data_IF_368302540058
#
_entry.id   IF_368302540058
#
_cell.length_a   1.000
_cell.length_b   1.000
_cell.length_c   1.000
_cell.angle_alpha   90.00
_cell.angle_beta   90.00
_cell.angle_gamma   90.00
#
_symmetry.space_group_name_H-M   'P 1'
#
loop_
_entity.id
_entity.type
_entity.pdbx_description
1 polymer ?
#
# COMPACT_ATOMS: atom_id res chain seq x y z
N UNK A 1 -3.45 9.16 25.62
CA UNK A 1 -2.34 9.08 24.31
C UNK A 1 -2.56 7.78 23.14
N UNK A 2 -3.33 7.49 22.82
CA UNK A 2 -3.36 6.06 22.09
C UNK A 2 -4.19 6.79 20.13
N UNK A 3 -4.70 8.07 20.29
CA UNK A 3 -5.62 8.33 19.25
C UNK A 3 -4.58 9.06 17.75
N UNK A 4 -3.27 9.41 18.13
CA UNK A 4 -2.59 10.40 17.54
C UNK A 4 -1.51 8.81 16.22
N UNK A 5 -1.32 7.71 16.89
CA UNK A 5 -1.12 6.72 16.22
C UNK A 5 -1.85 6.03 15.21
N UNK A 6 -3.06 5.60 15.80
CA UNK A 6 -4.02 5.39 14.65
C UNK A 6 -4.53 5.96 13.50
N UNK A 7 -4.21 7.89 13.47
CA UNK A 7 -4.67 8.92 12.47
C UNK A 7 -3.26 8.74 11.41
N UNK A 8 -2.28 8.83 12.22
CA UNK A 8 -0.91 8.38 11.23
C UNK A 8 -1.01 7.26 10.35
N UNK A 9 -1.37 6.31 10.52
CA UNK A 9 -1.21 4.98 9.90
C UNK A 9 -2.36 5.16 8.51
N UNK A 10 -3.73 5.32 8.79
CA UNK A 10 -4.27 6.23 7.86
C UNK A 10 -4.51 6.64 6.71
N UNK A 11 -3.98 7.67 7.11
CA UNK A 11 -3.29 9.22 5.85
C UNK A 11 -2.13 8.12 5.03
N UNK A 12 -1.23 7.26 5.88
CA UNK A 12 -0.29 7.16 5.35
C UNK A 12 -0.73 5.87 4.01
N UNK A 13 -1.73 5.27 4.39
CA UNK A 13 -2.27 3.90 3.78
C UNK A 13 -2.90 4.12 2.86
N UNK A 14 -3.63 5.47 2.64
CA UNK A 14 -4.57 6.15 1.86
C UNK A 14 -3.51 6.68 0.63
N UNK A 15 -2.47 7.00 1.45
CA UNK A 15 -1.16 7.75 -0.27
C UNK A 15 -0.72 6.79 -1.04
N UNK A 16 -0.23 5.30 0.19
CA UNK A 16 0.46 4.39 -0.68
C UNK A 16 -0.52 3.44 -1.71
N UNK A 17 -1.61 3.20 -1.15
CA UNK A 17 -2.85 2.64 -2.05
C UNK A 17 -3.31 3.43 -2.85
N UNK A 18 -3.07 5.13 -3.17
CA UNK A 18 -3.65 5.51 -4.39
C UNK A 18 -2.49 5.88 -5.64
N UNK A 19 -1.13 6.34 -4.88
CA UNK A 19 0.14 6.47 -5.53
C UNK A 19 0.79 5.57 -5.82
N UNK A 20 0.94 4.17 -5.43
CA UNK A 20 1.95 3.13 -5.62
C UNK A 20 1.36 1.98 -5.32
N UNK A 21 0.10 1.48 -5.67
CA UNK A 21 -0.44 0.07 -5.95
C UNK A 21 -1.87 0.72 -6.84
N UNK A 22 -1.71 -0.43 -7.58
CA UNK A 22 -2.81 -0.70 -8.62
C UNK A 22 -3.80 -1.42 -8.02
N UNK A 23 -5.24 -1.08 -8.88
CA UNK A 23 -6.59 -1.61 -8.52
C UNK A 23 -6.60 -3.11 -7.92
N UNK A 24 -5.67 -3.81 -8.32
CA UNK A 24 -5.53 -4.96 -7.84
C UNK A 24 -4.74 -5.47 -6.74
N UNK A 25 -4.37 -4.42 -5.81
CA UNK A 25 -3.17 -4.20 -4.62
C UNK A 25 -1.85 -4.44 -5.03
N UNK A 26 -1.26 -4.72 -5.91
CA UNK A 26 -0.06 -5.51 -6.64
C UNK A 26 0.76 -3.29 -6.94
N UNK A 27 1.75 -3.92 -6.22
CA UNK A 27 2.62 -2.77 -6.18
C UNK A 27 2.86 -2.34 -7.99
N UNK A 28 2.80 -0.72 -8.41
CA UNK A 28 3.35 -0.38 -9.59
C UNK A 28 4.79 -0.56 -10.17
N UNK A 29 4.89 -0.83 -11.37
CA UNK A 29 6.33 -1.01 -11.58
C UNK A 29 7.09 0.11 -11.73
N UNK A 30 8.47 0.86 -11.48
CA UNK A 30 9.15 1.70 -11.14
C UNK A 30 8.89 3.12 -12.21
N UNK A 31 8.63 2.22 -13.46
CA UNK A 31 8.71 3.03 -14.69
C UNK A 31 7.33 3.82 -14.78
N UNK A 32 6.38 3.18 -14.09
CA UNK A 32 4.77 3.95 -13.94
C UNK A 32 5.35 5.12 -12.84
N UNK A 33 5.71 4.93 -11.83
CA UNK A 33 6.24 5.79 -10.44
C UNK A 33 7.16 6.80 -10.83
N UNK A 34 7.64 6.93 -11.88
CA UNK A 34 8.98 7.42 -12.22
C UNK A 34 9.86 7.96 -10.75
N UNK A 35 9.68 7.26 -9.96
CA UNK A 35 11.05 7.44 -8.74
C UNK A 35 12.27 7.16 -8.64
N UNK A 36 13.31 7.27 -8.08
CA UNK A 36 14.75 6.76 -8.43
C UNK A 36 15.02 4.86 -7.74
N UNK A 37 15.78 5.05 -8.10
CA UNK A 37 15.93 3.30 -7.45
C UNK A 37 15.79 3.21 -6.08
N UNK A 38 16.70 3.65 -5.31
CA UNK A 38 16.21 4.01 -3.86
C UNK A 38 15.47 4.30 -3.52
N UNK A 39 14.33 5.14 -3.93
CA UNK A 39 13.04 5.19 -3.18
C UNK A 39 12.02 4.57 -3.40
N UNK A 40 11.89 4.24 -4.74
CA UNK A 40 11.51 2.63 -5.01
C UNK A 40 11.83 1.64 -4.14
N UNK A 41 12.68 1.29 -3.89
CA UNK A 41 13.68 -0.46 -2.74
C UNK A 41 12.73 0.26 -1.69
N UNK A 42 12.86 1.71 -1.13
CA UNK A 42 12.20 1.93 0.04
C UNK A 42 10.93 1.46 0.30
N UNK A 43 9.86 2.31 -0.52
CA UNK A 43 8.52 2.13 -0.92
C UNK A 43 8.37 0.61 -0.91
N UNK A 44 9.03 -0.13 -1.57
CA UNK A 44 8.29 -1.53 -1.43
C UNK A 44 9.42 -2.37 -0.42
N UNK A 45 9.77 -2.01 0.90
CA UNK A 45 9.59 -2.64 1.96
C UNK A 45 8.81 -2.05 3.09
N UNK A 46 8.16 -1.02 2.89
CA UNK A 46 7.25 0.10 3.47
C UNK A 46 6.25 -0.72 3.32
N UNK A 47 5.57 -1.02 2.04
CA UNK A 47 4.51 -1.88 1.62
C UNK A 47 4.09 -3.18 1.97
N UNK A 48 5.79 -4.07 1.85
CA UNK A 48 5.58 -5.41 2.87
C UNK A 48 5.32 -5.02 4.17
N UNK A 49 5.83 -4.05 5.05
CA UNK A 49 5.95 -3.96 6.43
C UNK A 49 4.29 -3.65 6.36
N UNK A 50 3.54 -2.66 5.65
CA UNK A 50 2.35 -2.50 6.22
C UNK A 50 1.42 -3.79 5.58
N UNK A 51 1.46 -4.17 4.85
CA UNK A 51 0.43 -5.73 4.29
C UNK A 51 1.20 -6.85 5.34
N UNK A 52 2.14 -6.70 6.03
CA UNK A 52 2.42 -7.98 7.09
C UNK A 52 1.69 -7.37 8.29
N UNK A 53 1.20 -5.90 8.65
CA UNK A 53 0.67 -5.07 9.85
C UNK A 53 -1.20 -5.57 9.24
N UNK A 54 -1.17 -5.71 8.53
CA UNK A 54 -2.45 -6.00 8.04
C UNK A 54 -3.27 -4.59 7.59
N UNK A 55 -2.69 -3.74 7.47
CA UNK A 55 -2.88 -2.43 7.18
C UNK A 55 -3.49 -2.19 5.54
N UNK A 56 -2.55 -2.79 4.99
CA UNK A 56 -2.88 -3.13 3.13
C UNK A 56 -3.41 -4.49 2.65
N UNK A 57 -3.98 -4.69 1.85
CA UNK A 57 -4.37 -6.06 1.63
C UNK A 57 -3.23 -6.69 0.70
N UNK A 58 -3.19 -7.95 0.60
CA UNK A 58 -2.21 -8.86 -0.70
C UNK A 58 -2.66 -8.48 -2.07
N UNK A 59 -4.04 -9.06 -1.86
CA UNK A 59 -4.74 -9.16 -3.43
C UNK A 59 -6.09 -8.21 -3.37
N UNK A 60 -6.96 -8.10 -3.60
CA UNK A 60 -7.42 -7.45 -3.74
C UNK A 60 -8.84 -8.35 -3.69
N UNK A 61 -9.32 -8.25 -2.88
CA UNK A 61 -11.13 -9.15 -2.28
C UNK A 61 -12.05 -8.61 -2.98
N UNK A 62 -12.36 -8.82 -4.17
CA UNK A 62 -12.93 -8.74 -5.42
C UNK A 62 -13.47 -10.02 -4.79
N UNK A 63 -14.35 -10.28 -3.63
CA UNK A 63 -15.47 -11.39 -3.30
C UNK A 63 -16.11 -11.83 -4.64
N UNK A 64 -15.75 -12.92 -5.14
CA UNK A 64 -16.70 -13.38 -6.14
C UNK A 64 -17.88 -13.14 -5.42
N UNK A 65 -18.79 -12.42 -5.62
CA UNK A 65 -20.12 -12.92 -6.06
C UNK A 65 -20.56 -13.69 -6.22
N UNK A 66 -20.72 -14.82 -5.42
CA UNK A 66 -21.09 -16.38 -5.58
C UNK A 66 -22.70 -15.64 -5.66
N UNK A 67 -23.21 -15.91 -6.90
CA UNK A 67 -24.76 -15.52 -7.52
C UNK A 67 -24.89 -17.04 -7.34
#
# INVERSE_FOLDING_TARGET
MSHNFINFSLKEKKFLSKYYLTNSNKLKKKKITKLTNKKHKFINKVIKQFRFLGLLPFLNNKIIKLI
#
